data_IF_954329486262
#
_entry.id   IF_954329486262
#
_cell.length_a   1.000
_cell.length_b   1.000
_cell.length_c   1.000
_cell.angle_alpha   90.00
_cell.angle_beta   90.00
_cell.angle_gamma   90.00
#
_symmetry.space_group_name_H-M   'P 1'
#
loop_
_entity.id
_entity.type
_entity.pdbx_description
1 polymer ?
#
# COMPACT_ATOMS: atom_id res chain seq x y z
N UNK A 1 6.79 14.16 9.59
CA UNK A 1 7.31 15.17 10.04
C UNK A 1 6.40 15.84 11.36
N UNK A 2 6.33 15.81 12.22
CA UNK A 2 5.24 16.60 12.98
C UNK A 2 5.36 17.70 12.79
N UNK A 3 4.58 18.67 12.38
CA UNK A 3 4.30 20.27 12.25
C UNK A 3 3.31 20.58 13.53
N UNK A 4 4.22 21.71 13.70
CA UNK A 4 2.91 22.58 14.39
C UNK A 4 2.51 23.92 13.39
N UNK A 5 1.12 23.47 13.70
CA UNK A 5 0.34 24.37 12.78
C UNK A 5 -0.27 25.71 13.93
N UNK A 6 0.03 26.76 13.57
CA UNK A 6 -0.76 27.73 14.25
C UNK A 6 -1.50 28.34 14.14
N UNK A 7 -1.99 27.65 15.48
CA UNK A 7 -3.39 27.96 15.95
C UNK A 7 -4.20 29.41 15.23
N UNK A 8 -5.21 29.08 14.51
CA UNK A 8 -6.17 30.43 13.72
C UNK A 8 -7.11 30.34 14.60
N UNK A 9 -7.21 30.96 15.75
CA UNK A 9 -8.48 31.21 16.47
C UNK A 9 -8.14 31.63 18.26
N UNK A 10 -8.05 33.04 18.12
CA UNK A 10 -8.24 34.00 19.46
C UNK A 10 -6.87 33.96 20.45
N UNK A 11 -6.47 34.75 21.27
CA UNK A 11 -5.24 35.31 21.96
C UNK A 11 -4.33 34.64 22.50
N UNK A 12 -3.97 32.98 22.32
CA UNK A 12 -3.24 32.20 22.79
C UNK A 12 -3.59 30.63 22.80
N UNK A 13 -2.75 30.28 21.68
CA UNK A 13 -2.63 28.71 21.59
C UNK A 13 -1.79 28.04 23.13
N UNK A 14 -2.45 27.16 23.34
CA UNK A 14 -2.06 26.23 24.86
C UNK A 14 -0.49 25.50 24.39
N UNK A 15 0.45 26.51 25.57
CA UNK A 15 1.45 25.87 24.60
C UNK A 15 1.64 24.53 24.58
N UNK A 16 2.00 23.66 23.23
CA UNK A 16 2.57 22.19 23.17
C UNK A 16 1.46 21.49 22.12
N UNK A 17 0.23 22.30 21.84
CA UNK A 17 -1.01 21.20 21.16
C UNK A 17 0.10 20.86 19.45
N UNK A 18 0.47 19.38 19.62
CA UNK A 18 1.50 19.11 18.70
C UNK A 18 0.31 18.64 17.29
N UNK A 19 0.12 18.98 16.13
CA UNK A 19 -0.72 18.75 15.27
C UNK A 19 -0.17 17.55 14.46
N UNK A 20 -0.64 16.42 14.19
CA UNK A 20 0.12 15.30 12.97
C UNK A 20 -0.97 15.44 11.89
N UNK A 21 -0.68 15.66 11.26
CA UNK A 21 -1.38 15.42 9.72
C UNK A 21 -0.62 14.32 8.94
N UNK A 22 -1.72 13.50 8.47
CA UNK A 22 -0.96 12.24 8.01
C UNK A 22 -2.12 11.56 6.87
N UNK A 23 -1.96 11.26 6.26
CA UNK A 23 -2.76 10.36 5.02
C UNK A 23 -2.66 9.03 5.90
N UNK A 24 -3.58 7.88 5.67
CA UNK A 24 -3.22 6.43 5.80
C UNK A 24 -2.20 6.13 5.41
N UNK A 25 -1.63 6.39 4.31
CA UNK A 25 -0.13 6.07 3.36
C UNK A 25 0.62 6.34 4.20
N UNK A 26 0.84 7.51 4.80
CA UNK A 26 1.82 8.18 5.24
C UNK A 26 2.06 7.53 6.70
N UNK A 27 1.11 7.28 7.61
CA UNK A 27 0.97 6.71 8.51
C UNK A 27 1.08 5.33 8.63
N UNK A 28 0.91 4.41 7.53
CA UNK A 28 1.48 3.58 7.52
C UNK A 28 3.18 3.31 7.28
N UNK A 29 3.09 4.40 6.31
CA UNK A 29 5.17 4.23 6.11
C UNK A 29 5.60 4.76 6.91
N UNK A 30 5.27 5.58 8.00
CA UNK A 30 5.97 5.91 9.14
C UNK A 30 5.99 4.93 10.28
N UNK A 31 4.98 3.93 10.70
CA UNK A 31 4.55 3.15 11.42
C UNK A 31 5.57 2.01 11.17
N UNK A 32 5.49 1.50 9.62
CA UNK A 32 6.61 0.37 9.41
C UNK A 32 7.84 0.48 9.19
N UNK A 33 8.12 1.76 8.77
CA UNK A 33 9.87 1.91 9.15
C UNK A 33 10.05 1.71 11.19
N UNK A 34 9.22 2.55 11.47
CA UNK A 34 9.36 2.39 13.12
C UNK A 34 9.46 1.12 13.41
N UNK A 35 8.13 0.28 13.36
CA UNK A 35 8.12 -1.20 13.57
C UNK A 35 8.25 -2.53 12.64
N UNK A 36 9.08 -1.84 11.85
CA UNK A 36 9.79 -2.93 10.73
C UNK A 36 10.15 -4.40 11.55
N UNK A 37 11.16 -4.32 12.43
CA UNK A 37 11.78 -5.87 12.70
C UNK A 37 10.53 -6.89 13.48
N UNK A 38 9.40 -5.87 14.40
CA UNK A 38 8.56 -6.89 14.82
C UNK A 38 7.56 -7.65 13.73
N UNK A 39 7.43 -6.73 12.41
CA UNK A 39 6.38 -7.08 11.36
C UNK A 39 7.35 -8.29 10.09
N UNK A 40 8.59 -7.55 9.82
CA UNK A 40 9.17 -7.77 8.38
C UNK A 40 9.25 -9.58 8.00
N UNK A 41 9.65 -10.50 9.66
CA UNK A 41 9.52 -12.17 9.02
C UNK A 41 8.23 -12.47 9.11
N UNK A 42 7.32 -11.82 9.76
CA UNK A 42 6.21 -12.73 9.35
C UNK A 42 5.57 -12.24 8.25
N UNK A 43 5.74 -10.90 7.68
CA UNK A 43 5.45 -10.52 6.33
C UNK A 43 6.09 -10.99 4.98
N UNK A 44 7.20 -11.84 5.48
CA UNK A 44 7.88 -13.25 4.49
C UNK A 44 9.19 -11.66 4.45
N UNK A 45 9.80 -10.68 4.68
CA UNK A 45 10.86 -9.80 4.60
C UNK A 45 11.82 -10.18 5.63
N UNK A 46 13.09 -10.02 5.08
CA UNK A 46 14.39 -10.09 6.37
C UNK A 46 14.22 -8.47 7.07
N UNK A 47 14.21 -9.21 8.32
CA UNK A 47 14.27 -8.06 9.94
C UNK A 47 15.63 -7.24 9.35
N UNK A 48 16.47 -8.00 9.29
CA UNK A 48 18.11 -7.97 9.48
C UNK A 48 18.27 -6.46 8.31
N UNK A 49 17.25 -6.11 7.74
CA UNK A 49 17.60 -5.28 6.75
C UNK A 49 16.45 -4.28 6.85
N UNK A 50 16.71 -2.53 6.64
CA UNK A 50 15.41 -1.86 6.82
C UNK A 50 14.92 -2.02 5.70
N UNK A 51 13.60 -1.51 5.62
CA UNK A 51 12.94 -1.57 4.48
C UNK A 51 12.61 -0.27 3.46
N UNK A 52 13.31 -0.84 2.18
CA UNK A 52 13.18 0.66 0.98
C UNK A 52 11.45 0.70 0.33
N UNK A 53 11.56 1.98 0.75
CA UNK A 53 10.13 2.27 0.41
C UNK A 53 10.21 2.87 -1.28
N UNK A 54 9.81 2.03 -2.12
CA UNK A 54 9.45 2.65 -3.54
C UNK A 54 8.49 3.84 -3.88
N UNK A 55 8.74 4.98 -4.09
CA UNK A 55 7.88 6.02 -4.88
C UNK A 55 7.29 5.49 -6.40
N UNK A 56 6.67 5.85 -6.54
CA UNK A 56 5.68 5.18 -8.10
C UNK A 56 7.00 5.26 -9.33
N UNK A 57 7.61 6.04 -9.41
CA UNK A 57 8.73 6.22 -10.27
C UNK A 57 9.44 4.75 -9.93
N UNK A 58 9.98 4.20 -9.07
CA UNK A 58 10.48 3.55 -8.13
C UNK A 58 10.13 2.14 -8.88
N UNK A 59 8.33 2.09 -8.23
CA UNK A 59 7.93 0.79 -8.76
C UNK A 59 7.39 0.58 -10.20
N UNK A 60 7.54 1.67 -10.96
CA UNK A 60 7.40 1.28 -11.93
C UNK A 60 8.67 0.58 -12.57
N UNK A 61 9.82 1.10 -12.88
CA UNK A 61 11.61 0.80 -12.89
C UNK A 61 11.80 -0.21 -12.60
N UNK A 62 11.25 -0.91 -11.32
CA UNK A 62 11.39 -2.52 -11.05
C UNK A 62 10.33 -3.52 -11.86
N UNK A 63 9.05 -3.17 -11.61
CA UNK A 63 8.39 -3.85 -13.03
C UNK A 63 8.73 -3.58 -14.30
N UNK A 64 9.10 -2.70 -14.85
CA UNK A 64 9.35 -2.78 -16.42
C UNK A 64 11.18 -3.77 -16.23
N UNK A 65 11.66 -3.54 -15.61
CA UNK A 65 12.73 -4.37 -15.65
C UNK A 65 12.00 -6.09 -15.51
N UNK A 66 11.02 -6.26 -14.24
CA UNK A 66 11.05 -7.55 -14.81
C UNK A 66 9.82 -7.96 -15.81
N UNK A 67 9.02 -6.67 -16.37
CA UNK A 67 8.69 -7.50 -17.45
C UNK A 67 9.39 -7.86 -19.23
N UNK A 68 10.35 -7.11 -19.07
CA UNK A 68 11.78 -7.71 -20.03
C UNK A 68 11.97 -8.87 -20.61
N UNK A 69 12.20 -10.07 -19.70
CA UNK A 69 11.69 -11.55 -20.24
C UNK A 69 10.69 -12.20 -20.39
N UNK A 70 9.56 -11.27 -20.25
CA UNK A 70 8.10 -11.63 -20.14
C UNK A 70 7.93 -11.12 -21.78
N UNK A 71 8.20 -10.15 -22.29
CA UNK A 71 8.05 -9.36 -23.30
C UNK A 71 8.73 -10.12 -24.24
N UNK A 72 9.90 -10.56 -24.17
CA UNK A 72 10.97 -11.25 -25.06
C UNK A 72 10.71 -12.58 -25.24
N UNK A 73 9.95 -13.59 -24.60
CA UNK A 73 8.82 -14.63 -24.89
C UNK A 73 7.66 -14.24 -25.41
N UNK A 74 7.41 -13.47 -25.91
CA UNK A 74 6.15 -13.11 -26.71
C UNK A 74 4.57 -13.03 -26.10
N UNK A 75 5.00 -12.67 -24.29
CA UNK A 75 3.98 -12.23 -23.69
C UNK A 75 3.39 -10.98 -23.94
N UNK A 76 1.94 -10.85 -23.85
CA UNK A 76 1.24 -9.67 -24.11
C UNK A 76 1.47 -9.54 -25.92
N UNK A 77 1.34 -10.20 -26.33
CA UNK A 77 0.98 -10.31 -27.74
C UNK A 77 0.08 -10.32 -27.97
N UNK A 78 -0.41 -9.46 -28.97
CA UNK A 78 -2.17 -8.97 -29.13
C UNK A 78 -2.85 -7.73 -28.35
N UNK A 79 -1.60 -7.37 -27.93
CA UNK A 79 -1.66 -6.15 -27.39
C UNK A 79 -0.83 -4.64 -27.67
N UNK A 80 -1.33 -3.80 -28.78
CA UNK A 80 0.16 -2.95 -28.91
C UNK A 80 -0.13 -1.70 -28.19
N UNK A 81 0.89 -2.31 -26.84
CA UNK A 81 1.20 -1.24 -25.24
C UNK A 81 2.65 -0.89 -25.77
N UNK A 82 2.88 0.21 -25.32
CA UNK A 82 4.37 0.47 -24.82
C UNK A 82 4.58 -0.12 -23.57
N UNK A 83 5.55 -0.05 -23.09
CA UNK A 83 5.98 -0.65 -21.86
C UNK A 83 5.40 0.15 -20.75
N UNK A 84 5.71 1.04 -20.50
CA UNK A 84 5.15 2.22 -19.77
C UNK A 84 3.62 1.84 -19.49
N UNK A 85 3.06 1.85 -20.71
CA UNK A 85 1.39 1.64 -20.87
C UNK A 85 0.80 0.44 -20.46
N UNK A 86 1.77 -1.08 -20.30
CA UNK A 86 1.32 -2.41 -19.54
C UNK A 86 1.87 -1.98 -18.26
N UNK A 87 2.90 -1.18 -17.97
CA UNK A 87 3.25 -1.51 -15.94
C UNK A 87 2.57 -0.75 -15.04
N UNK A 88 2.19 0.40 -15.45
CA UNK A 88 1.00 1.16 -14.38
C UNK A 88 -0.11 0.53 -14.60
N UNK A 89 -1.24 -0.25 -15.07
CA UNK A 89 -2.05 -0.95 -15.22
C UNK A 89 -2.12 -1.81 -14.43
N UNK A 90 -0.70 -2.84 -14.41
CA UNK A 90 -0.25 -4.21 -13.50
C UNK A 90 -0.23 -2.92 -12.11
N UNK A 91 0.25 -2.45 -11.50
CA UNK A 91 0.85 -1.03 -10.42
C UNK A 91 -0.47 -0.80 -9.81
N UNK A 92 -1.47 -0.24 -10.51
CA UNK A 92 -2.66 0.05 -10.14
C UNK A 92 -3.45 -1.03 -9.41
N UNK A 93 -3.60 -2.55 -10.19
CA UNK A 93 -4.35 -3.40 -10.36
C UNK A 93 -3.48 -4.31 -8.51
N UNK A 94 -2.46 -4.12 -8.62
CA UNK A 94 -1.59 -4.49 -7.08
C UNK A 94 -2.45 -3.66 -5.99
N UNK A 95 -1.98 -2.16 -6.77
CA UNK A 95 -2.60 -0.92 -5.57
C UNK A 95 -4.21 -1.07 -4.90
N UNK A 96 -5.45 -1.34 -6.00
CA UNK A 96 -6.47 -1.70 -5.86
C UNK A 96 -7.06 -2.75 -5.18
N UNK A 97 -6.16 -4.23 -5.42
CA UNK A 97 -6.42 -5.16 -4.39
C UNK A 97 -5.73 -5.19 -2.81
N UNK A 98 -4.58 -4.45 -2.54
CA UNK A 98 -4.09 -3.85 -1.54
C UNK A 98 -5.12 -3.06 -0.49
N UNK A 99 -5.44 -1.87 -1.39
CA UNK A 99 -6.78 -0.81 -0.57
C UNK A 99 -8.17 -1.51 -0.95
N UNK A 100 -8.62 -2.32 -1.16
CA UNK A 100 -10.04 -3.05 -1.15
C UNK A 100 -9.75 -4.46 -0.45
N UNK A 101 -8.57 -5.00 -0.18
CA UNK A 101 -8.13 -6.04 0.94
C UNK A 101 -8.59 -7.41 0.07
N UNK A 102 -8.47 -7.55 -0.60
CA UNK A 102 -8.59 -8.67 -1.46
C UNK A 102 -7.06 -9.37 -2.12
N UNK A 103 -6.80 -11.01 -2.10
CA UNK A 103 -5.58 -11.62 -2.10
C UNK A 103 -5.41 -10.93 -3.77
N UNK A 104 -3.86 -10.93 -3.88
CA UNK A 104 -3.21 -10.71 -5.33
C UNK A 104 -3.22 -11.57 -6.15
N UNK A 105 -3.16 -12.94 -5.83
CA UNK A 105 -4.35 -13.96 -6.52
C UNK A 105 -4.62 -14.20 -7.24
N UNK A 106 -5.93 -12.90 -6.67
CA UNK A 106 -7.10 -13.07 -7.37
C UNK A 106 -7.20 -11.73 -8.65
N UNK A 107 -6.11 -11.47 -8.57
CA UNK A 107 -6.77 -9.93 -9.86
C UNK A 107 -6.67 -10.47 -11.31
N UNK A 108 -6.38 -11.87 -11.73
CA UNK A 108 -6.91 -12.01 -13.35
C UNK A 108 -7.65 -12.88 -13.42
N UNK A 109 -8.04 -13.11 -12.11
CA UNK A 109 -9.54 -14.22 -11.63
C UNK A 109 -10.93 -12.90 -11.82
N UNK A 110 -10.47 -11.96 -11.41
CA UNK A 110 -11.31 -10.50 -11.30
C UNK A 110 -11.85 -9.61 -12.25
N UNK A 111 -10.14 -9.21 -13.10
CA UNK A 111 -10.37 -8.53 -14.45
C UNK A 111 -11.40 -9.94 -15.40
N UNK A 112 -11.34 -11.08 -15.61
CA UNK A 112 -11.59 -12.08 -16.32
C UNK A 112 -12.94 -12.02 -15.93
N UNK A 113 -13.63 -12.15 -14.85
CA UNK A 113 -14.98 -11.73 -14.55
C UNK A 113 -15.75 -10.82 -14.81
N UNK A 114 -14.99 -9.64 -14.90
CA UNK A 114 -15.35 -8.37 -15.46
C UNK A 114 -15.21 -7.90 -17.11
N UNK A 115 -14.25 -8.87 -17.78
CA UNK A 115 -14.60 -8.57 -19.12
C UNK A 115 -15.34 -9.54 -20.03
N UNK A 116 -16.32 -8.61 -20.47
CA UNK A 116 -16.95 -9.00 -21.79
C UNK A 116 -16.90 -8.94 -23.01
N UNK A 117 -15.41 -8.65 -23.59
CA UNK A 117 -15.04 -8.77 -24.94
C UNK A 117 -14.18 -9.68 -25.42
N UNK A 118 -13.54 -10.15 -26.01
CA UNK A 118 -12.51 -11.26 -27.03
C UNK A 118 -11.67 -11.58 -25.97
N UNK A 119 -12.06 -12.99 -26.00
CA UNK A 119 -11.61 -14.35 -25.60
C UNK A 119 -10.01 -13.96 -25.28
N UNK A 120 -9.40 -13.83 -26.81
CA UNK A 120 -8.11 -13.07 -26.71
C UNK A 120 -7.42 -12.63 -25.44
N UNK A 121 -8.04 -11.48 -25.02
CA UNK A 121 -7.44 -10.93 -23.93
C UNK A 121 -7.34 -11.53 -22.60
N UNK A 122 -8.29 -13.16 -22.44
CA UNK A 122 -8.05 -13.26 -21.15
C UNK A 122 -6.86 -14.23 -21.02
N UNK A 123 -6.27 -13.82 -21.78
CA UNK A 123 -4.90 -14.96 -21.45
C UNK A 123 -3.80 -13.77 -20.82
N UNK A 124 -4.01 -12.79 -21.62
CA UNK A 124 -2.92 -11.27 -21.21
C UNK A 124 -3.39 -11.39 -19.52
N UNK A 125 -4.46 -11.50 -19.29
CA UNK A 125 -5.22 -11.06 -17.51
C UNK A 125 -4.35 -12.18 -16.75
N UNK A 126 -3.88 -14.20 -17.32
CA UNK A 126 -2.87 -14.66 -16.67
C UNK A 126 -1.40 -14.31 -16.59
N UNK A 127 -1.21 -13.64 -17.90
CA UNK A 127 0.47 -12.82 -17.82
C UNK A 127 0.33 -11.30 -16.63
N UNK A 128 -1.01 -10.87 -16.57
CA UNK A 128 -0.94 -9.54 -15.79
C UNK A 128 -0.32 -10.13 -14.03
N UNK A 129 -1.53 -11.07 -14.20
CA UNK A 129 -1.12 -11.99 -12.88
C UNK A 129 0.43 -13.09 -12.28
N UNK A 130 0.51 -13.48 -13.75
CA UNK A 130 2.12 -13.33 -13.27
C UNK A 130 3.07 -12.77 -12.93
N UNK A 131 3.05 -11.55 -14.10
CA UNK A 131 4.01 -10.61 -13.70
C UNK A 131 4.17 -10.00 -12.06
N UNK A 132 2.85 -9.75 -12.11
CA UNK A 132 2.04 -9.16 -10.56
C UNK A 132 3.07 -10.05 -9.62
N UNK A 133 2.63 -11.49 -9.49
CA UNK A 133 3.35 -12.22 -8.32
C UNK A 133 4.70 -12.03 -8.66
N UNK A 134 5.62 -12.23 -9.81
CA UNK A 134 7.19 -12.01 -9.98
C UNK A 134 7.55 -11.09 -9.52
N UNK A 135 6.47 -9.41 -9.63
CA UNK A 135 7.04 -8.08 -8.91
C UNK A 135 7.04 -8.35 -7.62
N UNK A 136 5.64 -9.06 -6.71
CA UNK A 136 5.91 -9.39 -5.41
C UNK A 136 6.95 -10.04 -4.80
N UNK A 137 7.11 -11.28 -5.41
CA UNK A 137 8.59 -12.10 -4.89
C UNK A 137 9.75 -11.21 -4.69
N UNK A 138 9.91 -10.18 -5.79
CA UNK A 138 11.35 -9.55 -6.43
C UNK A 138 11.27 -8.54 -5.08
N UNK A 139 10.06 -7.87 -4.81
CA UNK A 139 10.16 -6.80 -3.71
C UNK A 139 10.42 -7.32 -2.18
N UNK A 140 9.61 -8.58 -1.66
CA UNK A 140 10.15 -9.11 -0.64
C UNK A 140 12.00 -9.69 -0.45
N UNK A 141 12.23 -10.35 -1.38
CA UNK A 141 13.67 -10.48 -1.63
C UNK A 141 14.60 -9.60 -1.42
N UNK A 142 13.96 -8.55 -1.99
CA UNK A 142 14.94 -7.20 -2.15
C UNK A 142 14.87 -6.63 -0.95
N UNK A 143 13.66 -6.54 0.07
CA UNK A 143 13.42 -5.56 1.39
C UNK A 143 12.84 -4.44 0.89
N UNK A 144 11.74 -4.34 -0.82
CA UNK A 144 11.22 -3.04 -1.22
C UNK A 144 10.08 -3.23 -1.06
N UNK A 145 9.70 -2.01 -0.55
CA UNK A 145 8.03 -1.96 -0.50
C UNK A 145 7.48 -0.96 -1.42
N UNK A 146 6.58 -1.19 -2.80
CA UNK A 146 6.10 -0.46 -3.25
C UNK A 146 4.33 -0.13 -2.38
N UNK A 147 3.45 0.91 -2.59
CA UNK A 147 2.10 1.54 -1.75
C UNK A 147 1.64 0.16 -1.48
N UNK A 148 1.32 -0.69 -2.81
CA UNK A 148 0.38 -1.73 -2.49
C UNK A 148 1.14 -2.90 -1.32
N UNK A 149 1.89 -3.03 -1.04
CA UNK A 149 3.26 -3.53 -0.05
C UNK A 149 3.02 -3.18 0.78
N UNK A 150 3.20 -1.45 1.18
CA UNK A 150 3.35 -0.38 2.53
C UNK A 150 1.33 -1.21 2.81
N UNK A 151 0.58 -0.91 2.68
CA UNK A 151 -0.70 -1.03 2.93
C UNK A 151 -0.97 -2.40 3.67
N UNK A 152 -0.41 -3.70 2.98
CA UNK A 152 -0.93 -4.86 3.14
C UNK A 152 -0.41 -5.45 4.28
N UNK A 153 1.38 -5.07 4.57
CA UNK A 153 1.90 -5.15 5.22
C UNK A 153 1.29 -4.29 6.88
N UNK A 154 1.39 -2.85 6.84
CA UNK A 154 0.24 -2.27 7.77
C UNK A 154 -1.06 -2.96 7.98
N UNK A 155 -1.46 -3.49 7.31
CA UNK A 155 -2.86 -4.10 7.61
C UNK A 155 -3.18 -5.34 8.43
N UNK A 156 -2.02 -6.28 7.65
CA UNK A 156 -2.22 -7.67 7.91
C UNK A 156 -1.63 -7.67 9.49
N UNK A 157 -0.05 -6.95 9.39
CA UNK A 157 1.07 -7.65 10.35
C UNK A 157 1.09 -6.97 11.10
N UNK A 158 0.74 -5.32 11.03
CA UNK A 158 1.29 -4.03 12.25
C UNK A 158 0.23 -3.84 12.75
N UNK A 159 -0.85 -3.23 12.29
CA UNK A 159 -2.36 -2.88 12.93
C UNK A 159 -2.65 -3.76 14.02
N UNK A 160 -2.91 -5.09 14.05
CA UNK A 160 -3.34 -6.18 14.81
C UNK A 160 -2.10 -5.85 16.10
N UNK A 161 -1.23 -5.80 15.81
CA UNK A 161 -0.02 -5.67 17.28
C UNK A 161 -0.69 -4.56 18.49
N UNK A 162 -0.28 -5.40 19.60
CA UNK A 162 -0.53 -4.52 20.90
C UNK A 162 0.48 -2.95 21.07
N UNK A 163 2.02 -3.35 19.93
CA UNK A 163 2.43 -2.29 20.26
C UNK A 163 1.95 -1.69 19.14
N UNK A 164 1.57 -1.58 18.14
CA UNK A 164 0.70 -0.31 17.49
C UNK A 164 -0.22 0.10 17.88
N UNK A 165 -1.23 -0.55 18.45
CA UNK A 165 -2.17 -0.20 19.39
C UNK A 165 -1.83 1.09 20.59
N UNK A 166 -0.83 0.44 21.42
CA UNK A 166 -0.44 1.56 22.46
C UNK A 166 0.17 2.58 21.98
N UNK A 167 0.75 2.69 20.59
CA UNK A 167 1.42 3.53 19.97
C UNK A 167 0.50 4.73 19.46
N UNK A 168 -0.54 4.18 18.85
CA UNK A 168 -1.69 4.88 18.44
C UNK A 168 -2.14 5.43 19.57
N UNK A 169 -2.72 5.34 21.26
CA UNK A 169 -3.42 5.68 22.03
C UNK A 169 -2.52 6.82 23.02
N UNK A 170 -1.23 6.28 23.06
CA UNK A 170 -0.64 7.37 23.93
C UNK A 170 0.17 8.41 23.04
N UNK A 171 -0.18 8.68 21.47
CA UNK A 171 0.67 9.46 20.42
C UNK A 171 -0.83 10.55 20.20
N UNK A 172 -1.80 10.08 20.42
CA UNK A 172 -2.86 10.28 19.98
C UNK A 172 -4.53 10.57 20.88
N UNK A 173 -4.75 11.79 21.44
CA UNK A 173 -5.73 11.72 22.26
C UNK A 173 -6.99 12.02 21.28
N UNK A 174 -6.86 12.82 20.55
CA UNK A 174 -7.78 13.43 19.72
C UNK A 174 -7.84 12.89 18.34
N UNK A 175 -8.49 12.56 17.28
CA UNK A 175 -8.31 12.11 16.13
C UNK A 175 -9.74 12.94 15.31
N UNK A 176 -8.98 13.56 13.92
CA UNK A 176 -9.91 14.78 12.94
C UNK A 176 -9.86 13.97 11.72
N UNK A 177 -10.95 13.41 11.12
CA UNK A 177 -10.63 13.09 9.70
C UNK A 177 -11.27 13.90 8.89
N UNK A 178 -11.21 13.66 7.90
CA UNK A 178 -11.52 14.42 6.98
C UNK A 178 -11.89 13.87 5.49
N UNK A 179 -13.01 14.29 4.63
CA UNK A 179 -12.78 12.89 3.32
C UNK A 179 -12.91 11.52 3.34
N UNK A 180 -13.58 11.18 4.23
CA UNK A 180 -13.86 9.85 4.61
C UNK A 180 -14.68 9.01 3.70
N UNK A 181 -15.34 10.31 2.84
CA UNK A 181 -15.69 9.30 1.59
C UNK A 181 -14.99 8.88 0.20
N UNK A 182 -14.05 9.20 0.26
CA UNK A 182 -12.76 9.25 -0.75
C UNK A 182 -11.49 8.13 -0.20
N UNK A 183 -11.70 7.48 0.64
CA UNK A 183 -10.75 6.63 1.66
C UNK A 183 -10.80 5.19 1.19
N UNK A 184 -9.98 4.61 0.97
CA UNK A 184 -9.75 3.31 0.84
C UNK A 184 -10.64 2.62 1.64
N UNK A 185 -11.12 1.22 2.07
CA UNK A 185 -11.78 0.42 2.94
C UNK A 185 -10.38 -0.06 4.21
N UNK A 186 -9.47 -0.21 3.53
CA UNK A 186 -8.61 -0.22 4.44
C UNK A 186 -8.19 1.16 5.77
N UNK A 187 -8.60 2.35 5.28
CA UNK A 187 -8.84 3.22 6.08
C UNK A 187 -9.91 3.36 7.28
N UNK A 188 -11.22 2.97 7.04
CA UNK A 188 -12.06 2.74 7.44
C UNK A 188 -12.11 2.13 8.16
N UNK A 189 -11.62 0.66 8.15
CA UNK A 189 -11.16 -0.65 9.56
C UNK A 189 -10.01 0.48 10.33
N UNK A 190 -9.21 1.03 9.93
CA UNK A 190 -7.89 1.09 11.18
C UNK A 190 -9.19 2.75 11.86
N UNK A 191 -10.27 3.25 11.25
CA UNK A 191 -10.70 4.43 12.00
C UNK A 191 -11.54 3.30 12.98
N UNK A 192 -12.44 2.45 12.14
CA UNK A 192 -13.36 1.56 13.36
C UNK A 192 -12.58 0.65 15.08
N UNK A 193 -11.24 0.58 14.55
CA UNK A 193 -10.39 0.32 15.64
C UNK A 193 -10.01 1.39 16.43
N UNK A 194 -9.47 2.69 16.19
CA UNK A 194 -9.62 3.45 16.64
C UNK A 194 -9.68 4.47 17.25
N UNK A 195 -11.04 4.90 16.52
CA UNK A 195 -12.37 5.96 17.04
C UNK A 195 -12.57 5.35 18.61
N UNK A 196 -13.05 4.29 18.80
CA UNK A 196 -13.57 3.72 20.15
C UNK A 196 -12.29 3.76 21.24
N UNK A 197 -11.29 4.34 20.60
CA UNK A 197 -10.20 4.53 22.00
C UNK A 197 -10.01 6.00 21.80
N UNK A 198 -9.97 6.94 21.24
CA UNK A 198 -9.72 8.58 21.31
C UNK A 198 -10.89 9.11 22.27
N UNK A 199 -10.12 10.21 22.70
CA UNK A 199 -10.63 10.60 23.09
C UNK A 199 -12.21 11.71 23.25
N UNK A 200 -12.10 11.68 21.88
CA UNK A 200 -13.33 12.24 21.06
C UNK A 200 -12.30 13.21 19.81
#
# INVERSE_FOLDING_TARGET
>A
GRRMVPWVGGDEAPPGVVVDIATVGGLAHRTLDLFWPLVAEKAGFSARRRPRFLNVEGAQYYMARLAEPFLASGAFEGVSVSRVRLVTPILDNLNKAAAAGFPLEEIAARLKAAWGGESARLRVYDQVQELALAFRRACIEENLLDWSLQIEVFWKHLLPLPQMRRYLLSGYRHLIVDNTEEDIPAAHDLLRLWLPLAES
#
